data_IF_837583005465
#
_entry.id   IF_837583005465
#
_cell.length_a   1.000
_cell.length_b   1.000
_cell.length_c   1.000
_cell.angle_alpha   90.00
_cell.angle_beta   90.00
_cell.angle_gamma   90.00
#
_symmetry.space_group_name_H-M   'P 1'
#
loop_
_entity.id
_entity.type
_entity.pdbx_description
1 polymer ?
#
# COMPACT_ATOMS: atom_id res chain seq x y z
N UNK A 1 -20.26 7.21 28.31
CA UNK A 1 -20.52 6.50 26.72
C UNK A 1 -18.94 5.87 26.56
N UNK A 2 -18.01 5.78 27.54
CA UNK A 2 -16.59 4.96 26.52
C UNK A 2 -17.06 3.19 27.16
N UNK A 3 -17.95 2.87 28.43
CA UNK A 3 -17.91 1.76 28.43
C UNK A 3 -19.17 0.63 27.71
N UNK A 4 -19.65 1.42 27.03
CA UNK A 4 -20.59 0.55 25.74
C UNK A 4 -20.03 0.24 24.49
N UNK A 5 -18.35 0.78 24.33
CA UNK A 5 -18.02 0.17 23.22
C UNK A 5 -17.14 -0.51 23.00
N UNK A 6 -16.14 -0.67 24.71
CA UNK A 6 -15.43 -1.85 24.91
C UNK A 6 -16.19 -3.29 24.64
N UNK A 7 -17.14 -3.46 24.74
CA UNK A 7 -17.74 -4.45 24.81
C UNK A 7 -18.04 -5.16 23.13
N UNK A 8 -18.21 -4.19 22.37
CA UNK A 8 -18.72 -4.11 20.91
C UNK A 8 -17.57 -5.13 19.98
N UNK A 9 -15.88 -4.57 20.74
CA UNK A 9 -15.07 -5.13 19.91
C UNK A 9 -14.27 -6.22 20.23
N UNK A 10 -14.92 -7.03 21.41
CA UNK A 10 -14.84 -8.65 22.15
C UNK A 10 -15.40 -9.44 20.59
N UNK A 11 -16.56 -9.16 20.42
CA UNK A 11 -17.38 -10.25 19.46
C UNK A 11 -16.89 -10.16 18.08
N UNK A 12 -16.00 -9.65 17.35
CA UNK A 12 -15.74 -9.89 16.27
C UNK A 12 -14.79 -10.43 15.92
N UNK A 13 -13.76 -10.92 16.61
CA UNK A 13 -12.65 -11.61 16.94
C UNK A 13 -12.89 -13.22 16.95
N UNK A 14 -13.94 -13.70 16.84
CA UNK A 14 -14.57 -15.00 17.36
C UNK A 14 -14.45 -15.80 15.70
N UNK A 15 -14.80 -15.09 15.03
CA UNK A 15 -15.06 -15.54 13.23
C UNK A 15 -14.11 -16.05 12.61
N UNK A 16 -12.54 -16.48 13.68
CA UNK A 16 -11.34 -16.87 12.39
C UNK A 16 -11.00 -18.12 12.85
N UNK A 17 -12.38 -19.32 13.02
CA UNK A 17 -11.87 -20.75 13.04
C UNK A 17 -12.86 -21.58 12.51
N UNK A 18 -12.33 -22.03 11.46
CA UNK A 18 -12.29 -23.67 10.58
C UNK A 18 -13.07 -23.02 9.20
N UNK A 19 -11.80 -22.92 8.52
CA UNK A 19 -11.59 -24.17 7.19
C UNK A 19 -9.94 -24.49 6.71
N UNK A 20 -9.87 -25.59 7.80
CA UNK A 20 -8.95 -26.78 7.31
C UNK A 20 -10.09 -27.56 7.31
N UNK A 21 -9.91 -28.13 5.43
CA UNK A 21 -10.88 -29.63 5.39
C UNK A 21 -9.48 -30.01 4.67
N UNK A 22 -9.10 -31.38 4.93
CA UNK A 22 -7.91 -32.67 5.00
C UNK A 22 -8.39 -32.95 3.70
N UNK A 23 -7.56 -33.94 2.99
CA UNK A 23 -7.09 -34.72 2.52
C UNK A 23 -7.81 -34.98 1.27
N UNK A 24 -6.96 -35.49 0.20
CA UNK A 24 -6.84 -37.33 -0.01
C UNK A 24 -5.76 -37.28 -1.05
N UNK A 25 -4.57 -38.08 -1.18
CA UNK A 25 -4.01 -38.62 -1.68
C UNK A 25 -4.49 -38.99 -3.15
N UNK A 26 -3.82 -38.51 -4.48
CA UNK A 26 -3.62 -39.24 -5.81
C UNK A 26 -2.87 -39.73 -6.03
N UNK A 27 -2.40 -40.83 -5.95
CA UNK A 27 -1.47 -42.03 -7.15
C UNK A 27 -0.86 -41.60 -8.13
N UNK A 28 0.12 -40.99 -8.57
CA UNK A 28 1.01 -40.62 -9.86
C UNK A 28 0.50 -41.89 -11.23
N UNK A 29 0.15 -41.52 -12.26
CA UNK A 29 0.36 -42.33 -13.20
C UNK A 29 1.75 -41.90 -14.17
N UNK A 30 2.67 -42.87 -14.27
CA UNK A 30 3.60 -42.57 -15.23
C UNK A 30 2.94 -42.27 -16.25
N UNK A 31 3.05 -41.09 -16.66
CA UNK A 31 2.81 -40.80 -18.41
C UNK A 31 3.58 -39.78 -18.72
N UNK A 32 4.64 -40.86 -19.81
CA UNK A 32 5.76 -40.34 -20.70
C UNK A 32 5.56 -39.33 -21.60
N UNK A 33 5.05 -37.84 -21.21
CA UNK A 33 4.51 -37.26 -22.60
C UNK A 33 6.05 -35.51 -22.21
N UNK A 34 6.73 -35.66 -23.48
CA UNK A 34 7.46 -34.84 -23.65
C UNK A 34 6.67 -33.46 -24.09
N UNK A 35 6.39 -32.52 -23.23
CA UNK A 35 5.48 -31.00 -22.78
C UNK A 35 6.92 -30.13 -23.45
N UNK A 36 6.81 -29.35 -24.68
CA UNK A 36 7.30 -28.23 -25.17
C UNK A 36 7.18 -27.08 -24.15
N UNK A 37 8.31 -26.72 -23.76
CA UNK A 37 8.09 -25.82 -22.37
C UNK A 37 7.18 -24.84 -22.70
N UNK A 38 6.19 -24.52 -21.61
CA UNK A 38 4.97 -24.07 -21.41
C UNK A 38 5.61 -22.36 -21.40
N UNK A 39 4.89 -21.89 -21.93
CA UNK A 39 5.25 -19.92 -21.73
C UNK A 39 5.95 -19.78 -20.25
N UNK A 40 7.13 -19.02 -20.59
CA UNK A 40 7.61 -17.98 -19.26
C UNK A 40 6.20 -17.28 -18.74
N UNK A 41 5.60 -17.95 -17.12
CA UNK A 41 5.10 -17.18 -16.35
C UNK A 41 5.75 -15.68 -16.46
N UNK A 42 5.50 -14.62 -16.86
CA UNK A 42 5.11 -13.63 -16.52
C UNK A 42 4.97 -12.77 -15.42
N UNK A 43 5.58 -13.30 -14.77
CA UNK A 43 5.63 -12.82 -13.12
C UNK A 43 5.22 -11.19 -12.81
N UNK A 44 3.78 -11.27 -13.08
CA UNK A 44 3.06 -9.14 -13.18
C UNK A 44 3.67 -9.53 -11.60
N UNK A 45 4.99 -8.96 -11.64
CA UNK A 45 4.75 -8.09 -10.36
C UNK A 45 3.96 -6.47 -10.35
N UNK A 46 3.31 -6.51 -8.91
CA UNK A 46 2.10 -5.46 -9.13
C UNK A 46 2.92 -4.74 -8.18
N UNK A 47 3.57 -3.22 -8.73
CA UNK A 47 4.22 -2.22 -8.08
C UNK A 47 2.89 -1.93 -7.56
N UNK A 48 3.06 -2.00 -5.86
CA UNK A 48 2.21 -1.51 -5.18
C UNK A 48 3.18 0.27 -4.31
N UNK A 49 1.96 1.28 -4.26
CA UNK A 49 2.61 2.52 -3.71
C UNK A 49 3.08 2.29 -2.04
N UNK A 50 4.17 2.74 -1.85
CA UNK A 50 4.57 3.09 -0.34
C UNK A 50 4.38 4.37 0.18
N UNK A 51 4.31 5.23 -0.40
CA UNK A 51 4.23 6.50 0.57
C UNK A 51 3.10 7.40 -0.40
N UNK A 52 2.56 8.63 -0.07
CA UNK A 52 1.73 9.21 -0.50
C UNK A 52 1.84 10.69 0.16
N UNK A 53 2.53 11.36 -0.66
CA UNK A 53 2.98 13.22 -0.79
C UNK A 53 1.11 13.85 -0.74
N UNK A 54 1.24 14.68 0.52
CA UNK A 54 -0.38 15.39 0.12
C UNK A 54 0.30 16.80 1.22
N UNK A 55 -0.82 17.26 0.97
CA UNK A 55 -1.40 18.40 2.08
C UNK A 55 -1.39 17.95 3.15
N UNK A 56 -1.02 18.37 4.44
CA UNK A 56 -1.59 18.42 5.78
C UNK A 56 -1.30 19.45 6.86
N UNK A 57 -2.02 20.30 7.23
CA UNK A 57 -2.12 21.63 7.93
C UNK A 57 -1.81 22.87 6.78
N UNK A 58 -1.55 22.69 5.70
CA UNK A 58 -1.13 23.64 4.76
C UNK A 58 0.12 23.25 4.67
N UNK A 59 0.78 22.19 4.85
CA UNK A 59 2.28 21.52 4.62
C UNK A 59 2.41 20.38 4.01
N UNK A 60 3.42 20.16 3.10
CA UNK A 60 3.93 18.95 2.47
C UNK A 60 3.95 18.43 4.30
N UNK A 61 3.57 16.91 3.71
CA UNK A 61 3.43 15.85 4.45
C UNK A 61 3.57 14.22 3.57
N UNK A 62 4.22 13.52 4.45
CA UNK A 62 4.68 12.23 3.58
C UNK A 62 3.98 10.77 4.53
N UNK A 63 2.97 10.34 3.83
CA UNK A 63 2.19 9.28 4.43
C UNK A 63 2.69 8.23 4.01
N UNK A 64 2.78 7.08 5.17
CA UNK A 64 2.93 5.74 4.65
C UNK A 64 1.69 4.98 3.77
N UNK A 65 1.45 4.56 2.50
CA UNK A 65 0.74 4.04 2.14
C UNK A 65 -0.39 3.34 2.85
N UNK A 66 -1.79 3.21 2.76
CA UNK A 66 -2.68 3.37 3.61
C UNK A 66 -2.85 3.68 5.23
N UNK A 67 -2.08 4.65 5.37
CA UNK A 67 -2.18 5.24 6.33
C UNK A 67 -2.94 6.64 6.68
N UNK A 68 -3.50 6.78 7.78
CA UNK A 68 -3.93 8.41 7.69
C UNK A 68 -3.20 9.26 8.67
N UNK A 69 -2.32 9.29 9.43
CA UNK A 69 -1.04 9.84 9.89
C UNK A 69 0.02 9.81 9.15
N UNK A 70 0.43 11.18 9.15
CA UNK A 70 2.18 11.53 8.69
C UNK A 70 3.09 10.82 9.53
N UNK A 71 4.20 10.43 8.60
CA UNK A 71 4.97 9.89 8.97
C UNK A 71 6.30 10.86 9.35
N UNK A 72 5.79 12.26 8.23
CA UNK A 72 7.10 13.19 8.18
C UNK A 72 6.42 14.40 7.51
N UNK A 73 6.34 15.93 8.28
CA UNK A 73 5.96 16.87 7.83
C UNK A 73 7.16 17.75 7.48
N UNK A 74 7.15 18.08 6.26
CA UNK A 74 8.31 18.73 5.86
C UNK A 74 7.81 20.38 5.98
N UNK A 75 8.55 20.91 6.11
CA UNK A 75 8.84 22.39 6.09
C UNK A 75 8.28 23.60 4.83
N UNK A 76 8.03 22.46 4.30
CA UNK A 76 7.45 23.10 2.54
C UNK A 76 5.81 23.43 2.71
N UNK A 77 5.61 24.97 2.78
CA UNK A 77 4.10 25.17 2.68
C UNK A 77 3.59 25.16 0.87
N UNK A 78 2.41 24.01 1.27
CA UNK A 78 1.68 24.08 -0.19
C UNK A 78 1.27 25.49 -0.95
N UNK A 79 1.02 26.19 -0.40
CA UNK A 79 0.86 27.85 -0.80
C UNK A 79 1.99 28.13 -1.51
N UNK A 80 3.21 27.91 -1.79
CA UNK A 80 4.33 28.24 -1.53
C UNK A 80 4.55 27.90 -3.46
N UNK A 81 4.33 26.52 -3.38
CA UNK A 81 4.61 25.81 -4.59
C UNK A 81 3.46 25.91 -5.63
N UNK A 82 4.26 25.95 -7.07
CA UNK A 82 3.19 25.71 -8.31
C UNK A 82 1.74 25.59 -8.09
N UNK A 83 0.75 26.31 -8.64
CA UNK A 83 -0.86 25.37 -8.60
C UNK A 83 -0.95 23.95 -9.32
N UNK A 84 -0.16 23.95 -10.09
CA UNK A 84 0.07 22.73 -10.70
C UNK A 84 0.33 21.94 -9.56
N UNK A 85 1.28 21.46 -8.88
CA UNK A 85 1.61 20.78 -7.66
C UNK A 85 0.89 21.00 -6.87
N UNK A 86 0.42 22.45 -6.33
CA UNK A 86 -0.82 22.19 -5.18
C UNK A 86 -2.31 21.44 -5.46
N UNK A 87 -2.42 20.63 -7.19
CA UNK A 87 -3.40 20.23 -7.36
C UNK A 87 -3.30 18.82 -7.43
N UNK A 88 -2.26 18.73 -7.91
CA UNK A 88 -1.52 17.04 -7.43
C UNK A 88 -1.39 16.46 -5.73
N UNK A 89 -1.28 17.54 -5.26
CA UNK A 89 -0.75 17.18 -3.71
C UNK A 89 -2.30 17.23 -3.10
N UNK A 90 -2.87 17.85 -3.36
CA UNK A 90 -4.61 17.37 -2.70
C UNK A 90 -4.98 16.19 -3.45
N UNK A 91 -4.79 15.93 -4.39
CA UNK A 91 -5.32 14.28 -4.84
C UNK A 91 -4.59 13.30 -4.18
N UNK A 92 -3.12 13.52 -3.80
CA UNK A 92 -2.44 12.33 -3.60
C UNK A 92 -1.53 12.36 -4.42
N UNK A 93 -0.11 12.39 -4.27
CA UNK A 93 1.20 12.17 -5.24
C UNK A 93 1.25 10.56 -4.67
N UNK A 94 1.11 9.41 -5.03
CA UNK A 94 1.65 8.08 -4.90
C UNK A 94 2.76 7.88 -5.25
N UNK A 95 3.75 7.29 -4.47
CA UNK A 95 5.39 6.82 -4.48
C UNK A 95 5.22 5.69 -4.19
N UNK A 96 6.53 5.14 -5.52
CA UNK A 96 6.52 3.47 -5.26
C UNK A 96 7.86 2.74 -4.51
N UNK A 97 8.63 4.04 -3.90
CA UNK A 97 10.06 3.76 -3.39
C UNK A 97 10.40 5.05 -2.60
N UNK A 98 11.42 4.79 -2.00
CA UNK A 98 12.44 5.72 -1.15
C UNK A 98 13.10 6.72 -2.31
N UNK A 99 14.01 6.12 -2.84
CA UNK A 99 15.00 6.88 -3.91
C UNK A 99 13.63 7.94 -4.96
N UNK A 100 12.41 7.79 -4.79
CA UNK A 100 11.35 8.37 -6.00
C UNK A 100 10.69 9.35 -4.71
N UNK A 101 10.90 8.84 -3.35
CA UNK A 101 10.11 9.79 -2.51
C UNK A 101 11.17 10.95 -2.94
N UNK A 102 12.76 10.72 -1.99
CA UNK A 102 13.91 11.61 -1.55
C UNK A 102 13.89 12.50 -2.83
N UNK A 103 13.79 12.14 -3.83
CA UNK A 103 13.87 12.90 -5.51
C UNK A 103 12.67 13.36 -5.85
N UNK A 104 11.64 13.57 -5.00
CA UNK A 104 10.09 14.95 -5.04
C UNK A 104 10.15 15.71 -4.21
N UNK A 105 11.23 15.05 -2.82
CA UNK A 105 10.84 15.96 -1.95
C UNK A 105 12.09 16.82 -1.84
N UNK A 106 13.30 16.62 -3.01
CA UNK A 106 14.14 18.16 -3.40
C UNK A 106 13.35 18.96 -4.72
N UNK A 107 12.71 17.83 -5.37
CA UNK A 107 11.99 18.65 -6.62
C UNK A 107 10.86 19.67 -5.85
N UNK A 108 10.36 19.64 -4.35
CA UNK A 108 9.68 20.94 -4.02
C UNK A 108 10.20 21.76 -3.14
N UNK A 109 12.00 21.37 -2.44
CA UNK A 109 12.21 22.53 -1.71
C UNK A 109 13.44 23.38 -2.28
N UNK A 110 13.51 23.35 -3.73
CA UNK A 110 14.77 23.83 -4.51
C UNK A 110 13.66 24.78 -4.91
#
# INVERSE_FOLDING_TARGET
MLKKILGVIICIMAVFSAVIITSSAVKPPHSDIRIPEAPKESIIKTVTPVYILKDYEGKLAVFPFESDTPEQILDVFISSLPEYDQRQLQKGVLVYSSEQLDSLIQDYDG
#
